data_IF_464197439845
#
_entry.id   IF_464197439845
#
_cell.length_a   1.000
_cell.length_b   1.000
_cell.length_c   1.000
_cell.angle_alpha   90.00
_cell.angle_beta   90.00
_cell.angle_gamma   90.00
#
_symmetry.space_group_name_H-M   'P 1'
#
loop_
_entity.id
_entity.type
_entity.pdbx_description
1 polymer ?
#
# COMPACT_ATOMS: atom_id res chain seq x y z
N UNK A 1 16.68 8.35 0.64
CA UNK A 1 16.62 7.15 -0.38
C UNK A 1 16.40 5.49 0.65
N UNK A 2 15.24 5.15 0.04
CA UNK A 2 15.20 3.72 0.77
C UNK A 2 16.27 2.55 0.48
N UNK A 3 16.18 1.31 1.50
CA UNK A 3 17.00 0.47 1.30
C UNK A 3 15.94 -0.96 1.89
N UNK A 4 15.77 -1.96 1.00
CA UNK A 4 15.30 -3.13 1.14
C UNK A 4 15.50 -4.48 1.28
N UNK A 5 15.98 -5.09 1.62
CA UNK A 5 16.74 -6.36 1.43
C UNK A 5 15.47 -7.64 1.94
N UNK A 6 15.24 -8.62 0.47
CA UNK A 6 14.49 -9.67 0.63
C UNK A 6 15.04 -11.14 0.07
N UNK A 7 14.20 -12.19 1.32
CA UNK A 7 15.01 -13.12 1.86
C UNK A 7 13.82 -13.96 1.28
N UNK A 8 14.58 -15.37 0.83
CA UNK A 8 13.78 -16.70 0.29
C UNK A 8 13.28 -16.99 1.41
N UNK A 9 13.70 -17.17 2.94
CA UNK A 9 13.58 -17.98 3.69
C UNK A 9 12.94 -17.18 5.03
N UNK A 10 12.64 -17.56 6.20
CA UNK A 10 12.06 -17.09 7.45
C UNK A 10 13.48 -16.36 7.69
N UNK A 11 13.28 -15.80 8.81
CA UNK A 11 14.20 -15.18 9.54
C UNK A 11 15.72 -15.15 9.06
N UNK A 12 15.02 -14.23 7.67
CA UNK A 12 16.59 -13.37 6.96
C UNK A 12 17.69 -14.84 6.70
N UNK A 13 17.32 -15.85 6.23
CA UNK A 13 17.71 -16.32 5.47
C UNK A 13 17.35 -16.87 4.23
N UNK A 14 18.59 -17.62 3.78
CA UNK A 14 18.36 -18.41 2.09
C UNK A 14 19.11 -17.28 0.73
N UNK A 15 18.40 -17.17 -0.36
CA UNK A 15 19.08 -16.53 -1.46
C UNK A 15 18.49 -14.64 -0.27
N UNK A 16 19.37 -13.85 -0.80
CA UNK A 16 18.28 -12.32 -0.69
C UNK A 16 19.01 -11.51 -1.99
N UNK A 17 18.24 -10.42 -1.81
CA UNK A 17 18.02 -9.56 -2.81
C UNK A 17 18.19 -7.77 -2.53
N UNK A 18 18.99 -7.10 -2.54
CA UNK A 18 18.84 -5.73 -1.99
C UNK A 18 18.45 -4.79 -3.29
N UNK A 19 17.29 -4.07 -2.95
CA UNK A 19 16.96 -3.01 -3.64
C UNK A 19 17.07 -1.43 -3.19
N UNK A 20 17.29 -0.79 -3.64
CA UNK A 20 17.70 1.06 -3.24
C UNK A 20 16.10 1.54 -4.35
N UNK A 21 15.79 1.30 -5.32
CA UNK A 21 14.67 1.92 -6.06
C UNK A 21 14.01 1.10 -6.53
N UNK A 22 12.82 1.45 -7.59
CA UNK A 22 11.93 0.77 -7.86
C UNK A 22 12.53 -0.46 -8.55
N UNK A 23 11.82 -1.29 -8.68
CA UNK A 23 11.85 -2.91 -9.83
C UNK A 23 10.44 -3.25 -10.60
N UNK A 24 10.88 -3.34 -11.41
CA UNK A 24 9.06 -3.57 -12.14
C UNK A 24 9.10 -5.18 -12.50
N UNK A 25 10.50 -5.96 -11.93
CA UNK A 25 10.29 -7.37 -11.85
C UNK A 25 11.78 -8.03 -10.79
N UNK A 26 10.90 -8.82 -10.21
CA UNK A 26 12.12 -9.30 -9.13
C UNK A 26 12.29 -10.51 -9.58
N UNK A 27 11.63 -11.41 -10.10
CA UNK A 27 11.39 -12.59 -10.30
C UNK A 27 12.84 -13.68 -10.71
N UNK A 28 13.86 -12.70 -11.23
CA UNK A 28 15.44 -13.46 -11.67
C UNK A 28 15.94 -13.44 -10.51
N UNK A 29 16.11 -12.85 -9.62
CA UNK A 29 16.52 -12.41 -8.04
C UNK A 29 16.39 -13.39 -7.13
N UNK A 30 15.41 -13.77 -6.59
CA UNK A 30 14.53 -14.76 -6.23
C UNK A 30 13.17 -15.72 -6.56
N UNK A 31 13.16 -16.70 -5.86
CA UNK A 31 12.07 -17.42 -6.32
C UNK A 31 10.44 -17.12 -5.59
N UNK A 32 10.86 -17.31 -4.19
CA UNK A 32 9.86 -16.23 -3.04
C UNK A 32 10.31 -16.07 -2.31
N UNK A 33 9.37 -14.97 -1.48
CA UNK A 33 9.69 -14.10 0.14
C UNK A 33 9.44 -14.42 1.01
N UNK A 34 9.99 -14.96 1.80
CA UNK A 34 9.77 -15.33 3.50
C UNK A 34 9.59 -14.90 4.45
N UNK A 35 11.13 -13.49 4.32
CA UNK A 35 11.23 -12.76 5.06
C UNK A 35 12.07 -11.24 4.33
N UNK A 36 11.66 -10.50 5.27
CA UNK A 36 12.30 -9.00 4.83
C UNK A 36 12.94 -7.70 6.05
N UNK A 37 13.62 -7.20 5.48
CA UNK A 37 14.28 -5.94 5.95
C UNK A 37 14.04 -4.86 5.15
N UNK A 38 13.31 -4.33 6.09
CA UNK A 38 13.36 -2.26 5.31
C UNK A 38 14.03 -1.93 6.56
N UNK A 39 15.30 -1.23 5.89
CA UNK A 39 16.59 -0.70 6.47
C UNK A 39 16.20 1.31 6.36
N UNK A 40 15.75 1.40 5.72
CA UNK A 40 14.86 2.80 5.35
C UNK A 40 13.84 3.14 4.49
N UNK A 41 13.43 4.01 4.92
CA UNK A 41 12.39 4.64 3.54
C UNK A 41 11.27 3.39 4.00
N UNK A 42 9.63 3.89 3.22
CA UNK A 42 8.66 3.63 3.10
C UNK A 42 8.54 2.89 1.75
N UNK A 43 8.12 1.62 1.47
CA UNK A 43 7.84 0.44 0.32
C UNK A 43 6.87 -0.18 0.31
N UNK A 44 6.18 -0.04 -1.45
CA UNK A 44 4.60 -0.61 -1.84
C UNK A 44 5.47 -1.81 -2.63
N UNK A 45 5.20 -3.18 -2.06
CA UNK A 45 5.61 -4.07 -2.61
C UNK A 45 4.41 -5.17 -3.65
N UNK A 46 4.46 -5.87 -4.45
CA UNK A 46 3.15 -6.37 -5.17
C UNK A 46 3.35 -7.55 -5.54
N UNK A 47 2.64 -8.42 -5.27
CA UNK A 47 2.88 -10.11 -5.57
C UNK A 47 3.20 -10.51 -6.83
N UNK A 48 2.81 -9.58 -8.04
CA UNK A 48 3.41 -9.69 -9.23
C UNK A 48 4.25 -8.75 -10.34
N UNK A 49 4.74 -8.90 -11.27
CA UNK A 49 5.89 -7.77 -11.63
C UNK A 49 4.45 -6.65 -12.09
N UNK A 50 5.50 -5.84 -12.40
CA UNK A 50 4.94 -4.16 -13.29
C UNK A 50 3.58 -3.72 -12.01
N UNK A 51 3.74 -3.73 -10.87
CA UNK A 51 2.93 -3.90 -10.22
C UNK A 51 1.71 -3.88 -9.76
N UNK A 52 1.92 -5.47 -10.05
CA UNK A 52 0.34 -6.43 -10.21
C UNK A 52 -0.03 -7.00 -9.00
N UNK A 53 -1.35 -7.26 -8.62
CA UNK A 53 -1.44 -8.47 -7.73
C UNK A 53 -1.70 -7.54 -6.38
N UNK A 54 -1.60 -8.33 -5.14
CA UNK A 54 -1.72 -7.68 -3.51
C UNK A 54 -0.49 -6.70 -3.97
N UNK A 55 -0.90 -5.70 -2.65
CA UNK A 55 -0.06 -5.15 -2.33
C UNK A 55 0.16 -4.91 -1.40
N UNK A 56 1.48 -4.40 -0.34
CA UNK A 56 2.02 -4.33 0.85
C UNK A 56 2.80 -3.23 0.98
N UNK A 57 2.51 -2.74 1.92
CA UNK A 57 2.59 -1.25 2.51
C UNK A 57 4.05 -1.40 3.43
N UNK A 58 5.00 -1.22 3.49
CA UNK A 58 5.98 -1.97 4.55
C UNK A 58 6.80 -0.17 5.37
N UNK A 59 6.70 -0.20 6.62
CA UNK A 59 7.71 1.08 6.96
C UNK A 59 8.67 0.32 7.43
N UNK A 60 9.88 1.22 7.84
CA UNK A 60 10.86 0.70 8.42
C UNK A 60 10.65 -0.51 9.31
N UNK A 61 11.55 -1.39 9.33
CA UNK A 61 11.49 -2.54 10.59
C UNK A 61 12.16 -4.25 9.73
N UNK A 62 11.45 -4.98 10.75
CA UNK A 62 12.02 -6.30 10.28
C UNK A 62 11.01 -6.95 10.11
N UNK A 63 10.98 -8.12 9.31
CA UNK A 63 9.25 -8.82 9.07
C UNK A 63 10.33 -10.04 8.55
N UNK A 64 10.14 -11.07 9.89
CA UNK A 64 10.81 -12.26 10.06
C UNK A 64 9.95 -13.35 9.48
N UNK A 65 8.57 -13.31 8.62
CA UNK A 65 7.77 -14.14 8.15
C UNK A 65 6.84 -13.16 7.18
N UNK A 66 6.30 -13.74 6.10
CA UNK A 66 4.86 -13.01 5.15
C UNK A 66 3.98 -12.98 6.46
N UNK A 67 3.98 -13.08 7.36
CA UNK A 67 2.81 -12.89 8.00
C UNK A 67 2.61 -11.49 8.56
N UNK A 68 3.96 -10.98 8.82
CA UNK A 68 4.37 -9.87 9.71
C UNK A 68 4.20 -8.90 8.74
N UNK A 69 3.81 -9.20 7.33
CA UNK A 69 3.30 -8.24 6.35
C UNK A 69 2.13 -8.11 6.10
N UNK A 70 0.83 -9.19 6.58
CA UNK A 70 -0.11 -9.25 6.20
C UNK A 70 -0.36 -9.99 4.91
N UNK A 71 0.84 -10.90 4.44
CA UNK A 71 0.92 -11.40 3.11
C UNK A 71 0.18 -12.35 2.56
N UNK A 72 -0.94 -12.63 1.95
CA UNK A 72 -1.68 -13.88 1.35
C UNK A 72 -0.99 -14.87 0.81
N UNK A 73 0.16 -15.07 0.80
CA UNK A 73 1.77 -15.78 -0.03
C UNK A 73 2.86 -15.27 -0.15
N UNK A 74 3.73 -15.81 -0.67
CA UNK A 74 5.05 -16.27 -0.05
C UNK A 74 5.58 -15.47 -1.96
N UNK A 75 4.82 -14.57 -2.87
CA UNK A 75 5.37 -13.89 -4.19
C UNK A 75 5.24 -12.86 -3.58
N UNK A 76 6.64 -12.15 -4.38
CA UNK A 76 6.85 -10.73 -4.23
C UNK A 76 7.77 -10.59 -5.61
N UNK A 77 7.32 -10.00 -6.64
CA UNK A 77 7.73 -9.60 -8.11
C UNK A 77 7.71 -8.34 -8.12
N UNK A 78 7.77 -7.55 -7.65
CA UNK A 78 7.70 -5.98 -7.73
C UNK A 78 7.40 -5.16 -6.45
N UNK A 79 8.57 -4.55 -6.82
CA UNK A 79 7.92 -3.15 -5.57
C UNK A 79 8.61 -1.78 -6.22
N UNK A 80 8.32 -0.72 -5.13
CA UNK A 80 8.66 1.26 -5.45
C UNK A 80 9.00 1.51 -4.31
N UNK A 81 9.28 2.48 -4.23
CA UNK A 81 9.94 2.72 -3.01
C UNK A 81 8.68 4.54 -3.08
N UNK A 82 8.34 4.18 -1.44
CA UNK A 82 7.54 5.83 -1.62
C UNK A 82 8.11 6.77 -1.69
N UNK A 83 8.04 7.93 -1.83
CA UNK A 83 8.91 9.16 -2.09
C UNK A 83 8.02 10.39 -1.36
N UNK A 84 8.45 10.53 -0.12
CA UNK A 84 7.86 11.72 0.63
C UNK A 84 8.29 13.43 -0.60
N UNK A 85 7.29 13.38 -1.63
CA UNK A 85 7.65 14.54 -2.23
C UNK A 85 6.52 16.20 -2.08
N UNK A 86 5.53 15.56 -1.17
CA UNK A 86 4.78 16.40 -0.73
C UNK A 86 4.63 17.27 0.98
N UNK A 87 5.60 17.48 1.19
CA UNK A 87 5.92 17.63 2.87
C UNK A 87 4.84 16.85 3.55
N UNK A 88 4.51 17.72 4.67
CA UNK A 88 4.27 16.90 5.70
C UNK A 88 2.99 17.50 6.16
N UNK A 89 1.69 17.20 4.88
CA UNK A 89 0.46 17.63 4.80
C UNK A 89 -0.19 16.58 3.81
N UNK A 90 -1.22 15.32 4.97
CA UNK A 90 -2.20 14.49 4.32
C UNK A 90 -3.66 15.41 3.99
N UNK A 91 -4.21 15.17 2.84
CA UNK A 91 -5.36 15.34 2.35
C UNK A 91 -6.22 14.79 0.81
N UNK A 92 -7.24 14.05 1.57
CA UNK A 92 -7.95 12.91 0.61
C UNK A 92 -9.58 13.30 0.68
N UNK A 93 -9.87 13.39 -0.75
CA UNK A 93 -11.29 13.51 -0.94
C UNK A 93 -11.91 12.02 -1.46
N UNK A 94 -12.91 11.27 -1.11
CA UNK A 94 -13.56 10.61 -1.20
C UNK A 94 -14.75 10.63 -1.74
N UNK A 95 -15.66 10.06 -2.69
CA UNK A 95 -16.89 10.28 -3.37
C UNK A 95 -17.47 9.08 -3.55
N UNK A 96 -19.11 8.85 -2.88
CA UNK A 96 -19.84 7.15 -3.26
C UNK A 96 -19.82 7.36 -4.33
N UNK A 97 -19.50 7.76 -5.30
CA UNK A 97 -20.18 7.39 -7.53
C UNK A 97 -18.48 7.71 -7.81
N UNK A 98 -18.58 6.88 -8.98
CA UNK A 98 -17.41 6.92 -9.69
C UNK A 98 -17.51 8.66 -10.41
N UNK A 99 -15.79 8.90 -11.04
CA UNK A 99 -15.62 10.36 -11.63
C UNK A 99 -16.42 11.27 -10.65
N UNK A 100 -16.22 11.04 -9.55
CA UNK A 100 -15.85 12.29 -8.16
C UNK A 100 -17.85 13.11 -8.14
N UNK A 101 -18.34 11.69 -8.40
CA UNK A 101 -19.84 12.23 -8.61
C UNK A 101 -20.53 12.05 -6.50
N UNK A 102 -22.03 12.44 -6.54
CA UNK A 102 -22.51 11.59 -5.16
C UNK A 102 -22.02 12.58 -4.41
N UNK A 103 -22.35 11.43 -3.25
CA UNK A 103 -21.87 12.39 -1.59
C UNK A 103 -19.54 12.52 -1.49
N UNK A 104 -19.62 13.52 -0.96
CA UNK A 104 -18.02 13.66 -1.08
C UNK A 104 -17.96 14.03 0.75
N UNK A 105 -16.62 13.48 0.83
CA UNK A 105 -16.14 13.49 2.43
C UNK A 105 -14.62 13.91 1.79
N UNK A 106 -14.02 14.78 2.91
CA UNK A 106 -12.37 15.30 2.91
C UNK A 106 -11.93 14.77 4.32
N UNK A 107 -10.64 14.40 4.19
CA UNK A 107 -10.07 13.69 5.46
C UNK A 107 -8.68 14.31 5.65
N UNK A 108 -7.97 14.04 6.62
CA UNK A 108 -6.73 14.32 7.32
C UNK A 108 -6.41 14.00 7.65
N UNK A 109 -6.62 12.50 8.35
CA UNK A 109 -5.78 11.72 9.57
C UNK A 109 -6.47 10.34 9.43
N UNK A 110 -5.55 9.54 10.37
CA UNK A 110 -5.91 8.13 9.68
C UNK A 110 -7.31 7.65 9.98
N UNK A 111 -8.12 6.87 9.77
CA UNK A 111 -9.42 6.29 9.74
C UNK A 111 -9.44 4.98 10.24
N UNK A 112 -9.16 4.26 11.53
CA UNK A 112 -9.04 3.24 11.60
C UNK A 112 -10.75 2.44 11.16
N UNK A 113 -11.53 3.02 11.14
CA UNK A 113 -12.80 2.25 10.62
C UNK A 113 -13.90 3.20 10.10
N UNK A 114 -13.87 3.23 8.17
CA UNK A 114 -14.50 4.07 7.56
C UNK A 114 -15.64 3.94 7.75
N UNK A 115 -16.33 3.05 8.19
CA UNK A 115 -18.37 3.08 8.56
C UNK A 115 -18.47 3.53 9.64
N UNK A 116 -17.90 3.25 10.55
CA UNK A 116 -17.98 4.46 11.66
C UNK A 116 -17.98 5.96 11.55
N UNK A 117 -17.00 6.12 10.83
CA UNK A 117 -16.67 7.73 10.29
C UNK A 117 -17.37 8.63 9.55
N UNK A 118 -17.68 7.88 8.42
CA UNK A 118 -18.43 8.40 7.12
C UNK A 118 -19.84 7.85 7.18
N UNK A 119 -20.78 8.55 6.17
CA UNK A 119 -22.37 8.02 6.25
C UNK A 119 -22.58 7.15 5.39
N UNK A 120 -21.57 7.03 4.34
CA UNK A 120 -21.32 5.74 3.38
C UNK A 120 -20.72 5.09 3.52
N UNK A 121 -20.89 4.01 2.87
CA UNK A 121 -20.27 2.39 2.97
C UNK A 121 -19.84 2.06 1.88
N UNK A 122 -19.41 3.26 0.98
CA UNK A 122 -18.57 2.04 -0.05
C UNK A 122 -17.71 3.86 -0.86
N UNK A 123 -16.65 4.13 -1.36
CA UNK A 123 -16.43 4.72 -2.31
C UNK A 123 -15.90 4.34 -3.53
N UNK A 124 -16.28 4.63 -4.66
CA UNK A 124 -16.50 4.82 -5.73
C UNK A 124 -15.11 5.46 -6.64
N UNK A 125 -14.45 6.92 -6.17
CA UNK A 125 -13.51 7.56 -6.91
C UNK A 125 -12.61 8.42 -5.63
N UNK A 126 -11.74 8.50 -5.46
CA UNK A 126 -11.11 9.49 -4.69
C UNK A 126 -10.29 10.35 -5.18
N UNK A 127 -9.58 11.64 -4.62
CA UNK A 127 -8.57 12.43 -5.42
C UNK A 127 -7.74 12.80 -3.90
N UNK A 128 -6.56 12.71 -4.15
CA UNK A 128 -5.20 12.50 -3.19
C UNK A 128 -4.78 13.76 -2.97
N UNK A 129 -4.90 14.75 -2.38
CA UNK A 129 -4.87 16.03 -2.98
C UNK A 129 -3.04 16.61 -1.86
N UNK A 130 -2.98 15.64 -0.85
CA UNK A 130 -1.62 15.49 -0.82
C UNK A 130 -1.69 14.32 0.28
N UNK A 131 -0.09 13.93 0.29
CA UNK A 131 0.26 12.84 1.13
C UNK A 131 0.13 11.73 0.23
N UNK A 132 0.85 10.67 1.01
CA UNK A 132 0.76 9.08 0.10
C UNK A 132 -0.15 8.50 1.55
N UNK A 133 -1.39 7.77 0.79
CA UNK A 133 -2.15 6.86 1.76
C UNK A 133 -1.99 5.83 1.59
N UNK A 134 -2.33 5.38 2.45
CA UNK A 134 -2.85 3.31 2.47
C UNK A 134 -4.05 3.31 2.63
N UNK A 135 -4.53 2.10 2.38
CA UNK A 135 -6.32 1.87 2.40
C UNK A 135 -6.37 0.10 2.47
N UNK A 136 -7.28 0.09 3.16
CA UNK A 136 -7.51 -1.31 3.75
C UNK A 136 -8.99 -1.63 3.45
N UNK A 137 -8.90 -2.98 3.17
CA UNK A 137 -10.12 -3.73 2.82
C UNK A 137 -11.10 -3.36 4.06
N UNK A 138 -10.38 -4.00 5.19
CA UNK A 138 -11.31 -4.45 6.14
C UNK A 138 -11.02 -3.02 7.22
N UNK A 139 -11.46 -2.77 8.44
CA UNK A 139 -11.54 -2.22 9.77
C UNK A 139 -9.88 -2.48 10.48
N UNK A 140 -9.55 -1.17 11.11
CA UNK A 140 -7.98 -1.89 11.64
C UNK A 140 -7.16 -2.18 10.94
N UNK A 141 -6.98 -1.98 9.77
CA UNK A 141 -5.99 -1.87 8.69
C UNK A 141 -5.70 -3.23 8.04
N UNK A 142 -6.73 -4.27 8.15
CA UNK A 142 -6.44 -5.53 7.84
C UNK A 142 -7.18 -5.54 6.28
N UNK A 143 -7.03 -7.11 6.23
CA UNK A 143 -7.01 -7.37 4.64
C UNK A 143 -6.33 -6.73 3.57
N UNK A 144 -6.96 -6.82 2.17
CA UNK A 144 -6.06 -6.40 0.97
C UNK A 144 -5.67 -4.81 1.11
N UNK A 145 -4.60 -4.07 0.72
CA UNK A 145 -4.02 -2.83 0.86
C UNK A 145 -3.42 -2.48 -0.92
N UNK A 146 -4.05 -1.08 -0.24
CA UNK A 146 -3.69 -0.52 -1.92
C UNK A 146 -3.25 0.57 -1.33
N UNK A 147 -2.18 0.86 -2.32
CA UNK A 147 -1.13 2.29 -2.00
C UNK A 147 -2.16 3.54 -3.23
N UNK A 148 -2.27 4.96 -2.31
CA UNK A 148 -2.72 6.02 -3.29
C UNK A 148 -1.69 7.06 -2.78
N UNK A 149 -0.94 7.41 -3.98
CA UNK A 149 -0.07 8.29 -3.80
C UNK A 149 -0.95 9.99 -4.85
N UNK A 150 -0.51 11.12 -4.57
CA UNK A 150 -1.20 12.22 -5.18
C UNK A 150 -1.83 12.17 -6.92
N UNK A 151 -3.12 12.24 -6.68
CA UNK A 151 -3.82 11.90 -8.16
C UNK A 151 -5.29 11.75 -7.88
N UNK A 152 -6.01 11.92 -9.06
CA UNK A 152 -7.59 11.45 -9.62
C UNK A 152 -7.28 10.03 -9.92
N UNK A 153 -8.25 9.18 -9.27
CA UNK A 153 -8.58 7.98 -9.02
C UNK A 153 -10.08 7.98 -9.35
N UNK A 154 -11.05 8.05 -10.85
CA UNK A 154 -11.95 7.84 -11.41
C UNK A 154 -12.86 6.69 -10.72
N UNK A 155 -12.23 5.46 -10.46
CA UNK A 155 -13.16 4.75 -10.31
C UNK A 155 -12.07 3.51 -9.47
N UNK A 156 -12.36 2.75 -8.61
CA UNK A 156 -11.63 1.70 -7.36
C UNK A 156 -10.95 1.19 -8.06
N UNK A 157 -10.92 0.49 -9.75
CA UNK A 157 -9.85 0.01 -10.39
C UNK A 157 -8.68 0.84 -10.65
N UNK A 158 -8.96 1.67 -10.28
CA UNK A 158 -7.11 2.61 -10.60
C UNK A 158 -6.72 2.54 -9.23
N UNK A 159 -6.77 2.14 -8.26
CA UNK A 159 -6.20 1.88 -7.27
C UNK A 159 -5.74 0.32 -7.24
N UNK A 160 -6.67 -0.58 -8.13
CA UNK A 160 -6.17 -1.93 -7.95
C UNK A 160 -6.97 -2.94 -7.63
N UNK A 161 -8.36 -1.91 -6.98
CA UNK A 161 -9.17 -3.03 -6.16
C UNK A 161 -10.35 -3.58 -7.06
N UNK A 162 -11.10 -4.62 -6.51
CA UNK A 162 -12.24 -5.18 -7.64
C UNK A 162 -13.46 -4.39 -6.66
N UNK A 163 -13.68 -3.87 -5.95
CA UNK A 163 -15.02 -3.77 -5.30
C UNK A 163 -14.79 -2.32 -4.59
N UNK A 164 -15.50 -1.44 -4.16
CA UNK A 164 -15.79 -0.48 -3.58
C UNK A 164 -15.18 -0.24 -1.85
N UNK A 165 -15.32 -1.27 -1.32
CA UNK A 165 -15.19 -1.43 -0.39
C UNK A 165 -14.00 -1.32 0.44
N UNK A 166 -13.72 -0.27 0.95
CA UNK A 166 -12.77 0.15 1.97
C UNK A 166 -13.34 0.33 3.68
N UNK A 167 -12.57 -0.61 4.33
CA UNK A 167 -12.69 -0.50 5.81
C UNK A 167 -11.93 0.16 6.81
N UNK A 168 -10.77 0.95 6.25
CA UNK A 168 -10.03 1.88 7.02
C UNK A 168 -8.95 2.22 6.07
N UNK A 169 -8.20 3.53 6.35
CA UNK A 169 -7.30 3.82 6.02
C UNK A 169 -6.11 4.94 6.65
N UNK A 170 -5.11 4.70 6.12
CA UNK A 170 -4.31 5.90 7.16
C UNK A 170 -2.83 6.64 5.88
N UNK A 171 -2.62 7.39 6.61
CA UNK A 171 -1.46 8.01 6.23
C UNK A 171 0.00 7.71 5.89
N UNK A 172 1.01 7.81 5.32
CA UNK A 172 2.20 7.03 5.37
C UNK A 172 3.13 8.66 5.88
N UNK A 173 3.11 8.12 7.03
CA UNK A 173 4.12 9.05 7.56
C UNK A 173 5.96 8.62 7.80
N UNK A 174 6.11 7.36 7.20
CA UNK A 174 7.38 7.31 7.72
C UNK A 174 8.28 6.69 6.15
N UNK A 175 9.17 7.50 6.12
CA UNK A 175 9.94 8.02 4.46
C UNK A 175 11.18 7.37 5.05
#
# INVERSE_FOLDING_TARGET
>A
MGKIVFFEDKNFQGRCYECRSDCLDLHSYFSRCNSIRVESGCWVLYERSNYGGYQYILNPGEYPDHQQWMGFNDSIKSCRSIKNVYGNSWKIRFYDKQDFGGQMAEWSEDCPSFTDTFKFHEFHSCVVMDGAWALYEQPSYHGRQYFLQRGEYQNYSDWGANSPVVGSFRRITEF
#
